data_IF_145042358959
#
_entry.id   IF_145042358959
#
_cell.length_a   1.000
_cell.length_b   1.000
_cell.length_c   1.000
_cell.angle_alpha   90.00
_cell.angle_beta   90.00
_cell.angle_gamma   90.00
#
_symmetry.space_group_name_H-M   'P 1'
#
loop_
_entity.id
_entity.type
_entity.pdbx_description
1 polymer ?
#
# COMPACT_ATOMS: atom_id res chain seq x y z
N UNK A 1 -21.23 45.93 9.63
CA UNK A 1 -20.73 47.13 8.77
C UNK A 1 -19.45 47.52 9.15
N UNK A 2 -19.11 47.03 7.39
CA UNK A 2 -17.88 47.26 6.72
C UNK A 2 -17.50 48.94 6.57
N UNK A 3 -16.72 49.82 7.29
CA UNK A 3 -16.48 50.92 7.19
C UNK A 3 -15.45 51.18 5.79
N UNK A 4 -16.27 51.55 5.12
CA UNK A 4 -15.09 51.67 3.66
C UNK A 4 -14.27 52.41 4.06
N UNK A 5 -13.00 51.99 3.66
CA UNK A 5 -11.32 52.46 3.92
C UNK A 5 -11.57 53.78 2.20
N UNK A 6 -11.94 54.96 2.28
CA UNK A 6 -12.29 55.74 1.74
C UNK A 6 -11.44 56.72 1.22
N UNK A 7 -10.84 56.45 -0.13
CA UNK A 7 -9.58 57.33 -0.70
C UNK A 7 -9.74 58.95 -0.63
N UNK A 8 -9.15 59.58 0.22
CA UNK A 8 -9.01 61.24 0.05
C UNK A 8 -9.19 61.30 -1.38
N UNK A 9 -9.81 62.75 -1.78
CA UNK A 9 -9.76 63.02 -3.34
C UNK A 9 -8.26 63.74 -3.23
N UNK A 10 -8.08 63.69 -5.07
CA UNK A 10 -6.65 64.56 -4.94
C UNK A 10 -6.82 65.53 -5.08
N UNK A 11 -5.35 66.59 -4.96
CA UNK A 11 -5.79 67.92 -5.14
C UNK A 11 -6.81 68.14 -6.66
N UNK A 12 -7.01 69.32 -7.00
CA UNK A 12 -6.89 70.10 -7.99
C UNK A 12 -5.87 70.29 -8.80
N UNK A 13 -5.22 69.82 -10.06
CA UNK A 13 -4.44 69.81 -10.36
C UNK A 13 -4.40 71.67 -11.51
N UNK A 14 -5.45 72.09 -11.23
CA UNK A 14 -5.53 73.42 -11.78
C UNK A 14 -5.89 74.53 -10.81
N UNK A 15 -5.89 74.55 -9.91
CA UNK A 15 -6.08 75.69 -8.53
C UNK A 15 -4.73 75.68 -8.02
N UNK A 16 -4.55 76.51 -7.62
CA UNK A 16 -3.27 76.99 -6.94
C UNK A 16 -3.06 77.08 -5.39
N UNK A 17 -2.55 75.44 -4.80
CA UNK A 17 -3.22 75.39 -3.32
C UNK A 17 -1.89 75.78 -2.02
N UNK A 18 -2.66 76.20 -1.37
CA UNK A 18 -1.42 76.61 -0.30
C UNK A 18 -0.60 75.48 0.28
N UNK A 19 0.58 75.94 0.71
CA UNK A 19 1.34 74.93 1.76
C UNK A 19 0.52 74.15 2.81
N UNK A 20 -0.01 74.59 2.76
CA UNK A 20 -0.89 74.01 4.60
C UNK A 20 -2.13 72.92 4.11
N UNK A 21 -2.78 73.08 2.72
CA UNK A 21 -3.88 72.17 2.05
C UNK A 21 -3.29 71.33 1.82
N UNK A 22 -1.69 71.33 0.63
CA UNK A 22 -0.56 69.95 0.93
C UNK A 22 -0.34 69.48 1.70
N UNK A 23 -0.04 69.85 2.76
CA UNK A 23 0.08 69.10 3.97
C UNK A 23 -1.24 68.33 4.65
N UNK A 24 -2.51 68.90 4.62
CA UNK A 24 -3.81 68.45 5.15
C UNK A 24 -3.80 67.02 4.50
N UNK A 25 -3.65 67.25 3.00
CA UNK A 25 -3.57 66.46 2.07
C UNK A 25 -2.65 64.88 2.29
N UNK A 26 -1.71 65.19 2.37
CA UNK A 26 -0.67 64.53 2.74
C UNK A 26 -1.01 63.83 3.71
N UNK A 27 -1.08 64.52 4.65
CA UNK A 27 -1.69 63.85 6.18
C UNK A 27 -3.07 62.72 5.86
N UNK A 28 -3.84 63.29 5.17
CA UNK A 28 -5.41 62.00 4.96
C UNK A 28 -4.83 61.04 4.36
N UNK A 29 -4.19 61.42 3.42
CA UNK A 29 -3.40 60.49 2.30
C UNK A 29 -2.47 58.99 3.13
N UNK A 30 -1.26 59.78 4.05
CA UNK A 30 -0.92 58.92 5.10
C UNK A 30 -2.10 58.14 6.14
N UNK A 31 -3.08 58.42 6.30
CA UNK A 31 -3.75 57.69 7.18
C UNK A 31 -4.58 56.90 6.22
N UNK A 32 -5.14 57.01 5.18
CA UNK A 32 -5.52 56.25 4.11
C UNK A 32 -4.46 54.92 4.10
N UNK A 33 -3.13 54.98 3.43
CA UNK A 33 -1.86 54.01 3.22
C UNK A 33 -2.02 53.09 4.62
N UNK A 34 -1.95 53.87 5.88
CA UNK A 34 -2.08 53.30 7.13
C UNK A 34 -3.47 52.08 7.20
N UNK A 35 -4.67 52.68 7.29
CA UNK A 35 -5.77 52.06 7.09
C UNK A 35 -5.95 50.67 5.78
N UNK A 36 -5.38 50.97 5.15
CA UNK A 36 -5.60 50.09 3.38
C UNK A 36 -4.52 48.93 4.26
N UNK A 37 -3.12 49.23 4.33
CA UNK A 37 -2.39 48.24 5.00
C UNK A 37 -2.85 47.21 6.33
N UNK A 38 -3.48 47.97 7.26
CA UNK A 38 -3.82 47.66 8.39
C UNK A 38 -5.18 46.52 8.17
N UNK A 39 -6.09 46.58 7.01
CA UNK A 39 -6.92 46.29 6.68
C UNK A 39 -6.21 44.87 5.42
N UNK A 40 -5.25 45.17 4.57
CA UNK A 40 -4.59 44.24 4.22
C UNK A 40 -3.72 42.76 4.68
N UNK A 41 -3.43 43.62 5.95
CA UNK A 41 -2.65 42.52 7.16
C UNK A 41 -4.17 41.58 7.87
N UNK A 42 -5.21 42.16 7.94
CA UNK A 42 -6.79 41.26 8.97
C UNK A 42 -6.99 40.56 7.99
N UNK A 43 -6.97 41.17 6.53
CA UNK A 43 -7.87 39.60 5.20
C UNK A 43 -6.95 38.35 5.27
N UNK A 44 -5.26 38.95 4.89
CA UNK A 44 -4.44 37.76 5.40
C UNK A 44 -4.35 36.56 6.55
N UNK A 45 -4.56 37.59 7.67
CA UNK A 45 -4.82 36.50 8.84
C UNK A 45 -5.84 36.12 8.74
N UNK A 46 -7.23 36.52 8.22
CA UNK A 46 -8.34 35.67 8.23
C UNK A 46 -8.30 34.41 6.81
N UNK A 47 -7.40 34.87 5.84
CA UNK A 47 -7.43 33.80 5.03
C UNK A 47 -6.41 33.12 5.09
N UNK A 48 -5.43 33.51 5.74
CA UNK A 48 -4.32 31.97 6.39
C UNK A 48 -5.28 31.05 7.40
N UNK A 49 -6.07 32.23 7.89
CA UNK A 49 -6.84 31.05 9.15
C UNK A 49 -7.75 29.63 8.21
N UNK A 50 -8.17 30.28 7.11
CA UNK A 50 -9.40 29.77 6.44
C UNK A 50 -8.62 28.69 5.68
N UNK A 51 -7.61 28.93 5.39
CA UNK A 51 -6.50 27.89 4.01
C UNK A 51 -6.15 26.95 5.19
N UNK A 52 -5.88 27.46 6.69
CA UNK A 52 -5.02 26.33 7.34
C UNK A 52 -5.77 25.95 8.67
N UNK A 53 -7.37 25.49 8.31
CA UNK A 53 -7.87 25.28 10.32
C UNK A 53 -7.24 24.27 10.61
N UNK A 54 -7.33 24.67 12.09
CA UNK A 54 -6.65 23.86 13.38
C UNK A 54 -7.00 22.53 13.14
N UNK A 55 -6.31 21.79 13.14
CA UNK A 55 -6.55 20.33 13.50
C UNK A 55 -7.77 19.54 14.08
N UNK A 56 -8.74 19.35 13.27
CA UNK A 56 -9.98 18.65 14.29
C UNK A 56 -9.28 17.09 14.34
N UNK A 57 -9.13 17.37 16.02
CA UNK A 57 -9.15 15.88 16.78
C UNK A 57 -10.41 14.88 16.90
N UNK A 58 -10.73 13.79 15.93
CA UNK A 58 -11.23 13.07 16.91
C UNK A 58 -12.16 13.21 17.98
N UNK A 59 -13.34 13.12 18.24
CA UNK A 59 -14.13 13.00 19.70
C UNK A 59 -13.51 11.52 20.23
N UNK A 60 -14.14 11.64 21.51
CA UNK A 60 -14.14 10.14 22.40
C UNK A 60 -14.59 9.17 21.71
N UNK A 61 -15.85 9.27 21.44
CA UNK A 61 -16.81 8.23 20.78
C UNK A 61 -16.64 7.98 18.73
N UNK A 62 -16.05 8.68 18.37
CA UNK A 62 -15.39 9.02 17.13
C UNK A 62 -14.27 7.63 17.14
N UNK A 63 -13.09 8.42 18.54
CA UNK A 63 -11.57 7.23 18.56
C UNK A 63 -12.44 5.92 18.93
N UNK A 64 -13.38 6.09 19.78
CA UNK A 64 -13.76 4.46 20.12
C UNK A 64 -14.40 3.36 18.34
N UNK A 65 -14.96 4.22 17.87
CA UNK A 65 -15.64 3.66 16.47
C UNK A 65 -14.55 3.07 15.83
N UNK A 66 -13.72 4.10 15.53
CA UNK A 66 -12.30 3.88 15.15
C UNK A 66 -11.39 2.08 15.29
N UNK A 67 -11.23 2.02 16.67
CA UNK A 67 -10.63 1.42 17.44
C UNK A 67 -11.57 -0.29 17.20
N UNK A 68 -12.84 0.12 17.26
CA UNK A 68 -13.39 -0.76 16.96
C UNK A 68 -13.25 -1.85 15.75
N UNK A 69 -13.51 -0.93 14.99
CA UNK A 69 -13.21 -1.38 13.79
C UNK A 69 -11.83 -1.61 12.88
N UNK A 70 -11.00 -0.99 14.01
CA UNK A 70 -9.84 -1.58 13.38
C UNK A 70 -9.96 -3.23 13.93
N UNK A 71 -10.21 -3.68 15.18
CA UNK A 71 -9.95 -4.28 16.05
C UNK A 71 -11.16 -5.69 14.95
N UNK A 72 -11.61 -5.54 14.79
CA UNK A 72 -12.72 -6.27 14.29
C UNK A 72 -12.22 -6.60 12.86
N UNK A 73 -11.16 -5.53 11.89
CA UNK A 73 -11.23 -5.81 10.18
C UNK A 73 -9.46 -6.74 10.55
N UNK A 74 -8.85 -6.39 11.73
CA UNK A 74 -7.62 -7.16 12.36
C UNK A 74 -7.81 -9.14 12.43
N UNK A 75 -8.96 -8.96 13.38
CA UNK A 75 -9.41 -9.95 13.34
C UNK A 75 -10.07 -10.98 11.87
N UNK A 76 -10.88 -10.45 11.19
CA UNK A 76 -11.53 -11.03 10.04
C UNK A 76 -10.07 -11.05 8.80
N UNK A 77 -8.65 -10.39 8.89
CA UNK A 77 -7.32 -10.39 8.72
C UNK A 77 -6.70 -12.26 8.92
N UNK A 78 -6.83 -11.95 10.58
CA UNK A 78 -6.21 -13.34 11.22
C UNK A 78 -6.89 -14.54 10.66
N UNK A 79 -8.56 -14.39 10.78
CA UNK A 79 -8.99 -15.20 10.32
C UNK A 79 -9.10 -15.98 8.54
N UNK A 80 -8.57 -15.04 7.37
CA UNK A 80 -8.54 -15.34 6.18
C UNK A 80 -7.24 -16.03 6.30
N UNK A 81 -5.81 -15.22 7.12
CA UNK A 81 -4.31 -16.28 7.14
C UNK A 81 -4.87 -17.63 7.38
N UNK A 82 -5.75 -17.74 8.73
CA UNK A 82 -5.85 -18.94 9.13
C UNK A 82 -6.20 -20.02 8.60
N UNK A 83 -7.34 -19.67 7.51
CA UNK A 83 -8.23 -20.58 6.90
C UNK A 83 -7.52 -20.96 5.07
N UNK A 84 -6.13 -20.23 5.29
CA UNK A 84 -5.68 -20.11 4.14
C UNK A 84 -4.44 -20.50 4.38
N UNK A 85 -3.68 -21.25 5.39
CA UNK A 85 -2.45 -21.84 5.96
C UNK A 85 -3.46 -23.21 6.07
N UNK A 86 -4.59 -23.55 6.66
CA UNK A 86 -5.69 -24.92 6.68
C UNK A 86 -5.61 -25.17 5.50
N UNK A 87 -6.45 -24.22 4.19
CA UNK A 87 -6.30 -24.81 3.15
C UNK A 87 -4.51 -25.67 1.94
N UNK A 88 -4.12 -24.72 2.33
CA UNK A 88 -2.74 -25.41 1.75
C UNK A 88 -2.26 -26.73 2.51
N UNK A 89 -1.90 -26.65 3.84
CA UNK A 89 -1.77 -27.84 4.65
C UNK A 89 -2.94 -28.76 3.56
N UNK A 90 -3.94 -28.94 4.01
CA UNK A 90 -4.72 -29.54 3.47
C UNK A 90 -5.07 -30.03 2.00
N UNK A 91 -4.46 -29.05 1.16
CA UNK A 91 -3.69 -29.55 -0.05
C UNK A 91 -2.15 -30.27 -0.69
N UNK A 92 -1.76 -29.92 0.38
CA UNK A 92 -0.47 -30.47 0.84
C UNK A 92 -0.65 -31.93 1.13
N UNK A 93 -1.15 -32.17 2.46
CA UNK A 93 -1.30 -33.53 2.60
C UNK A 93 -2.59 -34.34 1.28
N UNK A 94 -3.27 -33.59 0.91
CA UNK A 94 -4.06 -34.43 -0.93
C UNK A 94 -2.98 -34.87 -2.03
N UNK A 95 -1.97 -33.41 -1.97
CA UNK A 95 -1.12 -34.18 -2.78
C UNK A 95 -0.12 -34.86 -2.25
N UNK A 96 0.24 -35.31 -1.23
CA UNK A 96 0.97 -36.23 -0.52
C UNK A 96 0.21 -37.46 -0.44
N UNK A 97 -0.95 -37.44 -0.45
CA UNK A 97 -1.90 -38.70 -0.54
C UNK A 97 -2.18 -38.93 -2.12
N UNK A 98 -1.89 -38.58 -2.86
CA UNK A 98 -1.86 -38.35 -4.12
C UNK A 98 -0.74 -39.26 -5.16
N UNK A 99 0.47 -38.90 -4.18
CA UNK A 99 1.59 -39.56 -4.95
C UNK A 99 1.76 -41.10 -4.88
N UNK A 100 1.91 -41.34 -5.89
CA UNK A 100 1.93 -43.09 -5.81
C UNK A 100 3.43 -43.61 -5.42
N UNK A 101 3.11 -44.69 -4.31
CA UNK A 101 4.06 -45.29 -3.93
C UNK A 101 5.02 -45.39 -5.11
N UNK A 102 5.13 -45.83 -6.59
CA UNK A 102 5.85 -46.39 -6.97
C UNK A 102 5.75 -45.60 -8.70
N UNK A 103 6.28 -44.75 -8.82
CA UNK A 103 6.87 -43.92 -9.81
C UNK A 103 6.94 -44.86 -11.39
N UNK A 104 6.37 -45.50 -11.95
CA UNK A 104 6.79 -45.90 -13.27
C UNK A 104 7.15 -44.91 -14.09
N UNK A 105 7.96 -44.32 -14.75
CA UNK A 105 8.23 -43.63 -16.28
C UNK A 105 8.40 -44.33 -17.13
N UNK A 106 7.95 -44.01 -18.22
CA UNK A 106 8.31 -44.68 -19.37
C UNK A 106 8.22 -43.33 -20.75
N UNK A 107 9.24 -43.55 -21.11
CA UNK A 107 9.65 -42.66 -22.54
C UNK A 107 10.32 -43.38 -23.50
N UNK A 108 10.09 -42.32 -24.59
CA UNK A 108 10.59 -43.07 -26.32
C UNK A 108 11.65 -42.67 -26.27
N UNK A 109 12.72 -41.58 -25.44
CA UNK A 109 13.96 -40.80 -25.67
C UNK A 109 14.73 -40.97 -24.73
N UNK A 110 15.80 -40.76 -24.40
CA UNK A 110 17.02 -40.91 -23.55
C UNK A 110 16.14 -39.32 -22.15
N UNK A 111 16.04 -38.23 -23.21
CA UNK A 111 15.96 -36.99 -23.16
C UNK A 111 14.78 -36.76 -21.69
N UNK A 112 13.83 -37.09 -22.44
CA UNK A 112 12.74 -37.31 -22.05
C UNK A 112 12.70 -38.07 -20.49
N UNK A 113 13.09 -39.05 -20.46
CA UNK A 113 13.47 -40.10 -19.91
C UNK A 113 14.25 -39.27 -18.70
N UNK A 114 15.18 -38.36 -18.55
CA UNK A 114 16.09 -38.10 -17.44
C UNK A 114 15.34 -36.50 -17.23
N UNK A 115 14.23 -35.96 -17.82
CA UNK A 115 14.01 -34.71 -17.14
C UNK A 115 12.44 -35.60 -16.37
N UNK A 116 12.00 -36.14 -16.49
CA UNK A 116 11.16 -37.41 -15.61
C UNK A 116 11.62 -37.49 -14.10
N UNK A 117 12.83 -38.37 -14.82
CA UNK A 117 14.07 -39.12 -13.59
C UNK A 117 14.32 -37.84 -12.45
N UNK A 118 14.60 -36.90 -13.14
CA UNK A 118 14.79 -35.60 -12.79
C UNK A 118 14.14 -34.70 -11.53
N UNK A 119 13.27 -34.71 -12.37
CA UNK A 119 11.59 -34.80 -11.16
C UNK A 119 11.34 -35.39 -10.42
N UNK A 120 10.88 -36.34 -10.65
CA UNK A 120 10.78 -37.52 -9.21
C UNK A 120 11.96 -37.60 -8.52
N UNK A 121 13.50 -37.76 -8.86
CA UNK A 121 14.21 -37.42 -7.76
C UNK A 121 13.91 -36.25 -6.96
N UNK A 122 13.51 -34.88 -7.35
CA UNK A 122 13.26 -33.68 -6.66
C UNK A 122 12.32 -33.57 -5.64
N UNK A 123 11.47 -34.89 -6.07
CA UNK A 123 10.30 -34.99 -4.98
C UNK A 123 10.88 -36.48 -4.02
N UNK A 124 12.13 -36.63 -4.10
CA UNK A 124 12.73 -37.41 -2.89
C UNK A 124 12.70 -38.81 -3.18
N UNK A 125 11.99 -39.37 -4.44
CA UNK A 125 12.19 -40.83 -5.06
C UNK A 125 13.18 -41.44 -5.47
N UNK A 126 13.45 -42.18 -5.11
CA UNK A 126 14.79 -43.10 -4.82
C UNK A 126 14.73 -44.34 -6.46
N UNK A 127 15.83 -44.25 -7.27
CA UNK A 127 15.69 -45.55 -8.11
C UNK A 127 16.60 -46.46 -7.24
N UNK A 128 15.61 -47.62 -7.29
CA UNK A 128 16.09 -49.02 -6.99
C UNK A 128 17.16 -49.80 -7.44
N UNK A 129 17.72 -50.33 -7.08
CA UNK A 129 18.88 -51.34 -7.81
C UNK A 129 18.59 -51.94 -9.07
N UNK A 130 17.15 -52.61 -8.67
CA UNK A 130 16.27 -53.58 -9.86
C UNK A 130 15.05 -52.49 -10.80
N UNK A 131 15.16 -50.94 -10.26
CA UNK A 131 14.19 -50.14 -10.57
C UNK A 131 14.68 -49.72 -12.48
N UNK A 132 15.49 -49.87 -13.04
CA UNK A 132 15.71 -50.13 -14.36
C UNK A 132 14.82 -51.30 -15.30
N UNK A 133 13.74 -51.19 -15.57
CA UNK A 133 12.98 -52.45 -16.45
C UNK A 133 13.33 -52.88 -17.87
N UNK A 134 13.35 -51.58 -18.90
CA UNK A 134 13.53 -51.31 -19.94
C UNK A 134 14.44 -50.46 -20.31
N UNK A 135 15.45 -50.72 -21.33
CA UNK A 135 16.70 -49.83 -22.10
C UNK A 135 16.52 -50.01 -23.02
N UNK A 136 16.01 -49.84 -23.72
CA UNK A 136 16.07 -49.99 -25.27
C UNK A 136 15.79 -48.90 -26.16
N UNK A 137 16.31 -48.44 -27.37
CA UNK A 137 16.38 -47.40 -28.18
C UNK A 137 14.83 -47.52 -28.88
N UNK A 138 14.22 -46.38 -27.52
CA UNK A 138 13.04 -46.12 -28.58
C UNK A 138 11.61 -46.17 -27.65
N UNK A 139 11.95 -46.98 -26.28
CA UNK A 139 11.75 -47.05 -24.91
C UNK A 139 12.22 -47.45 -23.81
N UNK A 140 12.01 -46.18 -22.91
CA UNK A 140 12.90 -46.60 -21.54
C UNK A 140 11.79 -46.66 -20.46
N UNK A 141 12.02 -47.76 -19.91
CA UNK A 141 11.18 -47.76 -18.51
C UNK A 141 11.57 -47.84 -17.34
N UNK A 142 11.42 -47.21 -16.36
CA UNK A 142 11.99 -46.97 -15.10
C UNK A 142 11.26 -46.76 -14.14
N UNK A 143 11.13 -47.29 -12.76
CA UNK A 143 10.76 -47.43 -11.46
C UNK A 143 11.18 -47.02 -10.63
N UNK A 144 10.49 -45.55 -10.02
CA UNK A 144 11.35 -45.11 -8.74
C UNK A 144 10.26 -45.08 -7.70
N UNK A 145 10.85 -45.39 -6.84
CA UNK A 145 9.92 -45.71 -5.12
C UNK A 145 10.17 -44.59 -4.70
N UNK A 146 8.77 -44.26 -3.38
CA UNK A 146 8.94 -43.20 -2.75
C UNK A 146 10.15 -43.19 -1.48
N UNK A 147 9.78 -41.99 -0.80
CA UNK A 147 11.29 -42.14 0.01
C UNK A 147 10.71 -42.89 1.15
N UNK A 148 11.03 -44.01 1.28
CA UNK A 148 10.80 -44.47 2.85
C UNK A 148 11.38 -43.74 4.06
N UNK A 149 10.63 -43.10 5.05
CA UNK A 149 10.22 -42.40 5.98
C UNK A 149 11.19 -43.32 6.80
N UNK A 150 12.47 -42.79 7.54
CA UNK A 150 13.42 -43.87 8.53
C UNK A 150 12.35 -43.94 9.58
N UNK A 151 11.87 -45.12 9.67
CA UNK A 151 10.95 -45.15 11.09
C UNK A 151 12.08 -44.44 12.32
N UNK A 152 11.66 -43.63 13.11
CA UNK A 152 12.11 -42.94 13.82
C UNK A 152 12.54 -43.80 15.02
N UNK A 153 13.08 -45.08 14.98
CA UNK A 153 13.84 -45.55 16.54
C UNK A 153 13.57 -44.44 17.44
N UNK A 154 12.30 -45.10 18.18
CA UNK A 154 11.98 -44.93 19.53
C UNK A 154 13.18 -46.03 20.28
#
# INVERSE_FOLDING_TARGET
>A
MSTAIEKPADLDPTVWHSRDDYRQWQARMADYAAAVRAEEARQREEQEKRDNPPPQYPSDAEYDRIKRAEHEAEMARRKQHADEQAAKEKARADYLASTPDIAEIRAADPFSLLTEVTHWAAKGYSLPEDGIQFFVQGCYTVQMVKPTTPARKR
#
